data_IF_173466378471
#
_entry.id   IF_173466378471
#
_cell.length_a   1.000
_cell.length_b   1.000
_cell.length_c   1.000
_cell.angle_alpha   90.00
_cell.angle_beta   90.00
_cell.angle_gamma   90.00
#
_symmetry.space_group_name_H-M   'P 1'
#
loop_
_entity.id
_entity.type
_entity.pdbx_description
1 polymer ?
#
# COMPACT_ATOMS: atom_id res chain seq x y z
N UNK A 1 12.41 -5.28 12.21
CA UNK A 1 12.33 -5.23 13.86
C UNK A 1 12.66 -3.97 14.04
N UNK A 2 11.24 -3.37 14.71
CA UNK A 2 10.96 -1.30 14.72
C UNK A 2 11.11 -1.53 16.09
N UNK A 3 11.56 -0.14 16.68
CA UNK A 3 11.96 0.04 17.97
C UNK A 3 10.67 -0.26 19.11
N UNK A 4 11.31 -0.52 20.30
CA UNK A 4 10.09 -0.17 21.23
C UNK A 4 9.33 0.84 21.80
N UNK A 5 10.01 2.37 20.99
CA UNK A 5 9.60 3.41 21.06
C UNK A 5 8.17 3.76 20.19
N UNK A 6 8.55 3.50 18.48
CA UNK A 6 7.50 3.38 17.76
C UNK A 6 6.22 2.55 18.10
N UNK A 7 6.59 1.63 18.71
CA UNK A 7 5.42 -0.04 19.26
C UNK A 7 4.31 1.11 19.88
N UNK A 8 5.24 1.61 20.65
CA UNK A 8 3.69 2.31 21.83
C UNK A 8 3.85 3.55 21.28
N UNK A 9 4.10 3.86 20.45
CA UNK A 9 3.80 5.16 20.19
C UNK A 9 2.32 4.79 18.85
N UNK A 10 2.98 3.96 18.11
CA UNK A 10 1.26 3.58 17.75
C UNK A 10 0.23 3.04 18.21
N UNK A 11 0.83 2.56 19.73
CA UNK A 11 -0.06 1.65 20.04
C UNK A 11 -0.83 3.21 20.86
N UNK A 12 -0.43 4.19 20.97
CA UNK A 12 -1.05 5.34 21.77
C UNK A 12 -1.75 5.77 20.74
N UNK A 13 -1.25 6.06 19.11
CA UNK A 13 -1.72 6.48 18.45
C UNK A 13 -3.23 5.76 17.89
N UNK A 14 -3.82 4.76 17.93
CA UNK A 14 -4.55 3.40 18.03
C UNK A 14 -5.59 3.88 18.88
N UNK A 15 -5.14 4.29 19.69
CA UNK A 15 -6.61 4.06 20.83
C UNK A 15 -6.36 5.73 21.47
N UNK A 16 -5.62 6.18 21.04
CA UNK A 16 -6.44 7.75 21.33
C UNK A 16 -6.69 8.92 20.09
N UNK A 17 -6.28 8.54 19.28
CA UNK A 17 -6.06 9.68 18.00
C UNK A 17 -7.12 9.46 16.84
N UNK A 18 -8.34 9.79 16.61
CA UNK A 18 -8.58 9.54 15.50
C UNK A 18 -7.99 10.31 13.93
N UNK A 19 -8.16 9.75 12.99
CA UNK A 19 -8.94 8.44 12.67
C UNK A 19 -8.34 7.37 12.97
N UNK A 20 -6.83 7.53 13.37
CA UNK A 20 -6.56 5.43 13.50
C UNK A 20 -7.43 5.12 14.79
N UNK A 21 -7.55 5.32 15.71
CA UNK A 21 -8.62 4.53 16.44
C UNK A 21 -10.39 4.19 15.53
N UNK A 22 -10.01 4.45 14.32
CA UNK A 22 -10.89 3.43 13.20
C UNK A 22 -10.36 2.44 12.43
N UNK A 23 -9.08 2.06 12.69
CA UNK A 23 -8.28 1.36 12.15
C UNK A 23 -8.07 -0.37 12.58
N UNK A 24 -8.10 -1.21 11.87
CA UNK A 24 -7.66 -2.63 11.78
C UNK A 24 -6.47 -2.92 12.86
N UNK A 25 -6.12 -3.46 13.47
CA UNK A 25 -4.81 -4.20 14.10
C UNK A 25 -3.70 -4.63 12.64
N UNK A 26 -4.33 -5.03 11.55
CA UNK A 26 -3.01 -5.39 10.10
C UNK A 26 -3.48 -4.02 9.34
N UNK A 27 -4.09 -3.03 9.46
CA UNK A 27 -4.30 -1.95 8.72
C UNK A 27 -3.17 -0.78 9.66
N UNK A 28 -3.10 -0.92 11.16
CA UNK A 28 -2.11 0.16 11.80
C UNK A 28 -0.56 -0.69 11.49
N UNK A 29 -0.11 -1.88 11.04
CA UNK A 29 1.31 -2.11 10.07
C UNK A 29 1.25 -1.38 9.26
N UNK A 30 0.09 -1.17 8.19
CA UNK A 30 0.56 -0.20 6.93
C UNK A 30 0.25 1.39 7.10
N UNK A 31 -0.23 2.13 8.28
CA UNK A 31 0.13 2.90 8.88
C UNK A 31 1.83 3.57 8.69
N UNK A 32 2.52 2.59 9.86
CA UNK A 32 3.80 2.39 9.91
C UNK A 32 4.53 2.89 8.66
N UNK A 33 4.16 2.57 7.38
CA UNK A 33 5.19 3.03 6.26
C UNK A 33 4.47 3.98 5.10
N UNK A 34 2.87 4.59 6.09
CA UNK A 34 2.15 5.86 5.80
C UNK A 34 2.80 6.86 6.59
N UNK A 35 3.26 7.38 7.70
CA UNK A 35 2.91 8.45 8.79
C UNK A 35 4.75 8.00 8.74
N UNK A 36 5.08 9.72 9.46
CA UNK A 36 6.31 9.89 10.00
C UNK A 36 6.61 10.41 11.06
N UNK A 37 7.20 10.26 11.94
CA UNK A 37 7.44 10.32 13.29
C UNK A 37 8.89 10.99 13.73
N UNK A 38 8.47 12.54 14.46
CA UNK A 38 9.46 13.39 14.62
C UNK A 38 9.21 13.55 16.03
N UNK A 39 10.77 13.75 16.26
CA UNK A 39 10.91 13.97 18.17
C UNK A 39 11.61 15.43 17.84
N UNK A 40 10.71 16.60 18.79
CA UNK A 40 11.54 18.15 19.32
C UNK A 40 11.61 17.92 20.47
N UNK A 41 13.10 18.45 20.80
CA UNK A 41 13.26 18.96 21.97
C UNK A 41 12.67 20.06 22.23
N UNK A 42 12.57 20.81 23.71
CA UNK A 42 11.88 21.89 24.26
C UNK A 42 13.19 23.29 23.46
N UNK A 43 12.36 23.76 22.45
CA UNK A 43 13.06 25.29 22.08
C UNK A 43 13.60 25.04 20.50
N UNK A 44 13.53 23.60 20.29
CA UNK A 44 13.50 23.06 18.87
C UNK A 44 12.48 24.02 17.45
N UNK A 45 12.75 24.51 16.61
CA UNK A 45 11.82 25.00 15.60
C UNK A 45 12.28 24.34 14.85
N UNK A 46 10.89 23.97 13.61
CA UNK A 46 11.55 23.21 12.24
C UNK A 46 10.18 23.69 11.37
N UNK A 47 10.44 23.49 10.14
CA UNK A 47 9.42 24.03 9.09
C UNK A 47 9.33 22.54 8.12
N UNK A 48 7.89 22.21 8.33
CA UNK A 48 7.25 21.73 7.47
C UNK A 48 6.35 21.46 6.29
N UNK A 49 5.82 20.96 5.41
CA UNK A 49 5.00 21.05 4.16
C UNK A 49 3.98 19.92 4.49
N UNK A 50 3.19 20.29 3.98
CA UNK A 50 2.66 19.31 3.42
C UNK A 50 2.82 18.87 2.02
N UNK A 51 1.93 17.40 1.36
CA UNK A 51 2.28 17.19 0.24
C UNK A 51 1.66 18.03 -0.73
N UNK A 52 0.59 17.07 -1.58
CA UNK A 52 0.37 17.49 -2.60
C UNK A 52 -1.50 17.80 -1.73
N UNK A 53 -2.31 17.57 -0.93
CA UNK A 53 -2.98 17.75 -0.17
C UNK A 53 -2.95 17.84 0.99
N UNK A 54 -3.68 18.36 1.87
CA UNK A 54 -3.73 19.00 2.97
C UNK A 54 -3.41 17.53 4.14
N UNK A 55 -2.23 17.10 4.36
CA UNK A 55 -1.48 15.93 5.39
C UNK A 55 -2.12 17.07 7.20
N UNK A 56 -2.61 15.32 7.44
CA UNK A 56 -2.75 15.67 9.01
C UNK A 56 -1.10 15.78 10.00
N UNK A 57 -1.56 16.39 10.28
CA UNK A 57 -0.30 16.77 11.81
C UNK A 57 -0.94 16.59 13.27
N UNK A 58 -0.57 15.52 14.12
CA UNK A 58 -0.81 14.88 15.13
C UNK A 58 0.49 15.37 16.15
N UNK A 59 -0.02 15.66 17.47
CA UNK A 59 1.17 16.09 18.70
C UNK A 59 0.17 14.78 19.80
N UNK A 60 1.36 14.08 19.08
CA UNK A 60 1.74 12.14 20.19
C UNK A 60 1.55 12.68 21.44
N UNK A 61 2.93 13.58 21.93
CA UNK A 61 3.25 13.65 22.94
C UNK A 61 3.92 15.07 22.92
N UNK A 62 3.92 16.11 24.47
CA UNK A 62 4.22 16.84 24.81
C UNK A 62 3.55 18.43 24.14
N UNK A 63 4.08 19.56 23.32
CA UNK A 63 3.66 21.02 23.36
C UNK A 63 3.86 21.79 22.12
N UNK A 64 3.33 21.60 21.21
CA UNK A 64 3.74 22.75 20.22
C UNK A 64 3.28 23.97 19.64
N UNK A 65 3.67 25.20 19.45
CA UNK A 65 3.00 26.05 18.56
C UNK A 65 3.77 26.14 17.24
N UNK A 66 2.47 26.21 16.31
CA UNK A 66 2.54 26.28 14.58
C UNK A 66 2.73 27.43 14.33
N UNK A 67 3.16 27.94 13.02
CA UNK A 67 2.95 29.31 12.35
C UNK A 67 3.63 29.11 11.34
N UNK A 68 2.61 29.16 9.68
CA UNK A 68 1.27 29.81 9.57
C UNK A 68 1.31 31.18 9.07
N UNK A 69 2.04 31.50 7.83
CA UNK A 69 1.85 32.58 6.65
C UNK A 69 2.38 33.92 7.59
N UNK A 70 3.16 33.43 8.74
CA UNK A 70 3.25 35.07 10.02
C UNK A 70 2.31 35.08 10.91
N UNK A 71 1.18 34.39 10.82
CA UNK A 71 0.11 34.39 11.87
C UNK A 71 -0.71 33.14 11.82
N UNK A 72 0.25 33.03 13.57
CA UNK A 72 -0.51 31.85 14.42
C UNK A 72 -0.23 32.18 15.55
N UNK A 73 -1.34 32.12 16.65
CA UNK A 73 -0.89 31.42 18.14
C UNK A 73 -2.05 30.28 18.32
N UNK A 74 -1.84 28.91 17.93
CA UNK A 74 -2.46 27.98 18.06
C UNK A 74 -1.66 27.00 18.83
N UNK A 75 -1.43 26.76 20.11
CA UNK A 75 -0.61 26.07 20.72
C UNK A 75 -1.38 24.01 20.59
N UNK A 76 -0.94 23.78 20.19
CA UNK A 76 -1.38 22.26 19.93
C UNK A 76 -0.74 20.93 21.14
N UNK A 77 -1.28 20.61 22.33
CA UNK A 77 -1.03 18.89 22.54
C UNK A 77 -1.88 18.05 21.69
N UNK A 78 -2.06 16.70 22.63
CA UNK A 78 -2.30 15.66 22.63
C UNK A 78 -3.72 15.73 22.20
N UNK A 79 -4.32 16.37 23.93
CA UNK A 79 -5.72 16.36 23.96
C UNK A 79 -6.56 17.03 22.98
N UNK A 80 -5.67 18.13 22.15
CA UNK A 80 -6.57 19.23 21.19
C UNK A 80 -6.43 18.62 19.78
N UNK A 81 -5.24 17.79 19.61
CA UNK A 81 -5.09 16.80 18.12
C UNK A 81 -5.65 15.47 18.15
N UNK A 82 -5.83 15.09 19.22
CA UNK A 82 -6.73 13.43 19.38
C UNK A 82 -8.42 13.73 18.65
N UNK A 83 -8.49 14.69 18.08
CA UNK A 83 -10.24 14.72 17.61
C UNK A 83 -9.83 15.34 16.47
N UNK A 84 -8.92 16.30 16.07
CA UNK A 84 -8.71 17.34 15.10
C UNK A 84 -7.30 17.58 14.82
N UNK A 85 -6.68 17.04 14.19
CA UNK A 85 -5.41 16.78 13.84
C UNK A 85 -5.43 18.44 13.07
N UNK A 86 -4.31 18.79 12.95
CA UNK A 86 -3.93 20.37 12.51
C UNK A 86 -3.60 19.94 11.20
N UNK A 87 -4.51 20.38 10.09
CA UNK A 87 -4.31 20.39 8.80
C UNK A 87 -2.77 21.32 8.50
N UNK A 88 -1.89 20.53 8.24
CA UNK A 88 -0.86 21.39 6.95
C UNK A 88 -1.00 22.10 6.23
N UNK A 89 -0.95 23.17 5.43
CA UNK A 89 -1.10 23.93 4.20
C UNK A 89 -0.29 22.71 3.15
N UNK A 90 -0.90 23.08 1.81
CA UNK A 90 -0.41 22.21 0.86
C UNK A 90 0.93 22.33 0.45
N UNK A 91 1.73 21.98 -0.40
CA UNK A 91 3.17 22.75 -1.09
C UNK A 91 2.87 23.57 -2.29
N UNK A 92 3.53 24.90 -2.12
CA UNK A 92 4.83 25.18 -1.85
C UNK A 92 5.06 25.93 0.18
N UNK A 93 3.38 25.81 0.17
CA UNK A 93 3.43 26.22 1.61
C UNK A 93 3.81 25.88 2.77
N UNK A 94 4.78 26.77 3.79
CA UNK A 94 4.98 26.42 5.26
C UNK A 94 4.73 26.36 6.27
N UNK A 95 4.78 25.67 7.08
CA UNK A 95 4.31 25.69 8.60
C UNK A 95 5.67 25.85 9.32
N UNK A 96 5.71 26.34 10.67
CA UNK A 96 7.07 26.39 11.35
C UNK A 96 6.41 25.79 12.58
N UNK A 97 7.19 24.72 13.18
CA UNK A 97 6.54 24.43 14.39
C UNK A 97 7.62 24.44 15.33
N UNK A 98 6.92 25.12 16.66
CA UNK A 98 8.47 25.63 17.71
C UNK A 98 7.54 24.76 19.15
N UNK A 99 8.92 24.04 19.34
CA UNK A 99 8.38 23.24 20.84
C UNK A 99 8.60 23.66 22.22
N UNK A 100 7.32 23.67 22.57
CA UNK A 100 7.04 23.94 23.88
C UNK A 100 7.27 23.29 24.38
N UNK A 101 7.62 22.10 24.47
CA UNK A 101 8.42 20.91 25.66
C UNK A 101 8.48 19.86 24.59
N UNK A 102 9.51 18.95 25.25
CA UNK A 102 10.26 17.71 24.05
C UNK A 102 8.58 17.13 23.79
N UNK A 103 8.96 17.35 22.76
CA UNK A 103 6.98 16.72 21.93
C UNK A 103 7.68 15.48 20.60
N UNK A 104 6.67 14.60 20.33
CA UNK A 104 6.90 13.69 19.75
C UNK A 104 5.67 14.07 18.45
N UNK A 105 5.55 14.18 17.47
CA UNK A 105 4.76 14.68 15.93
C UNK A 105 4.34 12.95 15.51
N UNK A 106 3.14 13.29 14.72
CA UNK A 106 3.06 11.84 13.70
C UNK A 106 2.69 12.90 12.50
N UNK A 107 3.26 13.17 11.42
CA UNK A 107 2.70 13.64 10.20
C UNK A 107 2.39 12.42 8.85
N UNK A 108 1.22 12.22 8.79
CA UNK A 108 0.36 11.48 7.71
C UNK A 108 -0.43 12.28 6.74
N UNK A 109 0.18 11.32 5.65
CA UNK A 109 -1.06 12.27 4.13
C UNK A 109 -1.87 11.52 4.30
N UNK A 110 -3.29 12.45 4.29
CA UNK A 110 -4.60 12.40 4.39
C UNK A 110 -5.43 12.36 3.48
N UNK A 111 -5.09 11.88 2.44
CA UNK A 111 -5.54 11.29 1.51
C UNK A 111 -5.61 9.31 1.16
N UNK A 112 -4.14 9.56 1.85
CA UNK A 112 -3.73 7.96 2.54
C UNK A 112 -4.19 6.80 3.38
N UNK A 113 -4.91 8.66 4.34
CA UNK A 113 -5.27 7.41 5.65
C UNK A 113 -6.87 7.81 5.62
N UNK A 114 -7.48 8.84 5.05
CA UNK A 114 -8.88 8.65 4.39
C UNK A 114 -9.15 7.51 3.80
N UNK A 115 -8.22 7.01 2.88
CA UNK A 115 -8.90 5.65 2.39
C UNK A 115 -8.43 4.59 3.26
N UNK A 116 -7.52 4.07 3.82
CA UNK A 116 -7.60 3.74 4.86
C UNK A 116 -8.29 3.11 5.77
N UNK A 117 -9.16 4.15 6.09
CA UNK A 117 -10.66 4.24 7.26
C UNK A 117 -11.54 3.91 6.76
N UNK A 118 -12.00 4.50 5.17
CA UNK A 118 -12.61 4.33 4.43
C UNK A 118 -13.26 2.52 4.04
N UNK A 119 -11.49 2.20 4.33
CA UNK A 119 -11.74 0.80 3.86
C UNK A 119 -11.72 0.22 5.26
N UNK A 120 -11.61 0.45 6.55
CA UNK A 120 -11.60 -0.54 7.75
C UNK A 120 -13.74 -0.21 7.65
N UNK A 121 -14.01 1.34 7.36
CA UNK A 121 -15.62 1.36 8.16
C UNK A 121 -16.19 0.10 7.05
N UNK A 122 -15.96 0.50 6.07
CA UNK A 122 -16.69 -0.56 5.06
C UNK A 122 -16.65 -2.37 5.10
N UNK A 123 -15.87 -2.54 6.00
CA UNK A 123 -15.23 -3.62 6.10
C UNK A 123 -16.09 -4.24 7.21
N UNK A 124 -16.43 -3.24 8.44
CA UNK A 124 -17.10 -3.45 8.86
C UNK A 124 -18.55 -3.46 9.40
N UNK A 125 -19.47 -2.97 7.96
CA UNK A 125 -20.49 -2.66 7.64
C UNK A 125 -20.99 -3.61 7.21
N UNK A 126 -20.38 -5.10 7.17
CA UNK A 126 -20.82 -5.65 5.59
C UNK A 126 -21.19 -7.32 6.12
N UNK A 127 -22.20 -7.86 5.04
CA UNK A 127 -22.40 -9.38 5.78
C UNK A 127 -21.29 -10.34 5.57
N UNK A 128 -21.56 -11.82 5.78
CA UNK A 128 -20.37 -12.93 6.01
C UNK A 128 -19.92 -12.98 4.82
N UNK A 129 -20.89 -12.10 3.68
CA UNK A 129 -20.02 -12.97 2.03
C UNK A 129 -19.27 -11.39 1.60
N UNK A 130 -19.44 -9.99 2.26
CA UNK A 130 -18.73 -9.36 1.92
C UNK A 130 -17.20 -9.53 2.37
N UNK A 131 -17.47 -10.10 3.86
CA UNK A 131 -15.78 -10.08 4.48
C UNK A 131 -14.87 -11.11 3.49
N UNK A 132 -15.83 -12.38 2.88
CA UNK A 132 -14.67 -13.02 1.85
C UNK A 132 -13.98 -12.11 0.52
N UNK A 133 -14.97 -11.09 0.53
CA UNK A 133 -14.81 -10.26 -0.72
C UNK A 133 -13.41 -9.23 -0.12
N UNK A 134 -13.68 -8.90 1.08
CA UNK A 134 -12.22 -8.36 1.52
C UNK A 134 -10.96 -9.01 1.64
N UNK A 135 -11.07 -10.53 2.05
CA UNK A 135 -9.74 -11.37 1.78
C UNK A 135 -9.10 -11.77 1.27
N UNK A 136 -10.12 -11.91 -0.10
CA UNK A 136 -9.61 -11.80 -1.33
C UNK A 136 -8.88 -10.37 -1.97
N UNK A 137 -9.90 -9.34 -1.84
CA UNK A 137 -9.04 -8.01 -1.97
C UNK A 137 -7.97 -7.58 -1.40
N UNK A 138 -7.79 -8.22 -0.10
CA UNK A 138 -6.23 -8.20 0.90
C UNK A 138 -5.34 -8.90 0.37
N UNK A 139 -5.73 -10.30 -0.53
CA UNK A 139 -4.79 -10.70 -1.22
C UNK A 139 -4.21 -9.99 -2.65
N UNK A 140 -5.25 -10.01 -3.41
CA UNK A 140 -4.94 -9.08 -4.68
C UNK A 140 -3.70 -7.91 -4.26
N UNK A 141 -4.07 -6.94 -3.18
CA UNK A 141 -3.58 -5.88 -2.42
C UNK A 141 -2.17 -6.38 -2.41
N UNK A 142 -1.90 -7.68 -1.65
CA UNK A 142 -0.24 -8.20 -0.90
C UNK A 142 0.20 -8.44 -2.47
N UNK A 143 -0.53 -9.04 -3.12
CA UNK A 143 0.14 -10.24 -4.53
C UNK A 143 1.43 -9.15 -5.25
N UNK A 144 2.57 -9.91 -5.66
CA UNK A 144 3.45 -9.31 -5.84
C UNK A 144 3.66 -8.23 -6.92
N UNK A 145 2.85 -8.19 -7.60
CA UNK A 145 3.01 -6.96 -8.73
C UNK A 145 2.18 -5.85 -8.03
N UNK A 146 1.32 -5.98 -7.36
CA UNK A 146 -0.46 -5.10 -7.05
C UNK A 146 0.49 -4.41 -5.97
N UNK A 147 1.29 -5.27 -4.67
CA UNK A 147 1.76 -4.32 -3.35
C UNK A 147 2.12 -3.01 -3.21
N UNK A 148 2.78 -2.85 -4.72
CA UNK A 148 3.08 -1.09 -4.63
C UNK A 148 2.01 -0.22 -5.43
N UNK A 149 1.16 -1.03 -6.13
CA UNK A 149 0.13 0.00 -7.15
C UNK A 149 -0.95 1.29 -6.15
N UNK A 150 -1.14 2.09 -6.71
CA UNK A 150 -1.91 3.06 -5.83
C UNK A 150 -3.70 1.81 -5.72
N UNK A 151 -3.92 2.22 -4.48
CA UNK A 151 -5.46 1.37 -4.11
C UNK A 151 -6.03 1.39 -5.20
N UNK A 152 -6.62 2.51 -5.63
CA UNK A 152 -7.96 2.64 -6.88
C UNK A 152 -7.29 1.64 -8.42
N UNK A 153 -5.47 1.33 -8.37
CA UNK A 153 -5.03 0.29 -9.16
C UNK A 153 -5.33 -1.20 -9.08
N UNK A 154 -5.56 -1.44 -7.50
CA UNK A 154 -5.82 -2.75 -6.90
C UNK A 154 -7.32 -2.77 -7.20
N UNK A 155 -7.93 -1.99 -6.88
CA UNK A 155 -9.41 -2.33 -7.38
C UNK A 155 -10.27 -2.28 -8.66
N UNK A 156 -9.67 -1.50 -9.15
CA UNK A 156 -9.74 -2.34 -11.07
C UNK A 156 -9.12 -2.91 -11.49
N UNK A 157 -8.17 -3.64 -10.59
CA UNK A 157 -7.93 -4.93 -10.66
C UNK A 157 -8.39 -5.96 -10.51
N UNK A 158 -9.03 -6.21 -9.19
CA UNK A 158 -9.80 -7.56 -8.80
C UNK A 158 -11.30 -6.92 -9.04
N UNK A 159 -12.24 -5.78 -9.67
CA UNK A 159 -13.19 -5.77 -10.27
C UNK A 159 -12.81 -6.56 -11.64
N UNK A 160 -11.70 -6.45 -12.54
CA UNK A 160 -11.72 -7.41 -13.68
C UNK A 160 -11.36 -9.01 -13.63
N UNK A 161 -11.03 -9.39 -12.15
CA UNK A 161 -10.46 -10.39 -11.93
C UNK A 161 -11.77 -11.78 -12.11
N UNK A 162 -11.63 -12.85 -12.27
CA UNK A 162 -12.47 -13.92 -12.31
C UNK A 162 -11.85 -14.76 -11.66
N UNK A 163 -12.54 -15.52 -10.59
CA UNK A 163 -13.15 -16.56 -10.05
C UNK A 163 -12.90 -18.33 -10.84
N UNK A 164 -11.55 -18.96 -11.16
CA UNK A 164 -11.84 -20.05 -11.56
C UNK A 164 -11.07 -21.31 -10.53
N UNK A 165 -12.68 -22.20 -10.68
CA UNK A 165 -12.18 -23.16 -9.65
C UNK A 165 -11.10 -24.47 -10.19
N UNK A 166 -10.02 -24.87 -10.31
CA UNK A 166 -9.04 -25.82 -9.76
C UNK A 166 -8.68 -26.93 -9.43
N UNK A 167 -8.55 -28.40 -9.76
CA UNK A 167 -8.94 -29.46 -9.25
C UNK A 167 -7.02 -29.80 -8.89
N UNK A 168 -6.86 -30.56 -8.09
CA UNK A 168 -6.08 -31.54 -7.69
C UNK A 168 -5.13 -32.26 -9.09
N UNK A 169 -4.16 -31.67 -9.35
CA UNK A 169 -3.21 -32.08 -10.28
C UNK A 169 -3.02 -31.23 -11.62
N UNK A 170 -3.85 -30.38 -11.55
CA UNK A 170 -4.59 -29.72 -12.99
C UNK A 170 -3.10 -28.63 -12.86
N UNK A 171 -2.72 -28.51 -14.56
CA UNK A 171 -1.59 -27.77 -14.72
C UNK A 171 -2.34 -26.17 -15.12
N UNK A 172 -1.76 -25.01 -14.40
CA UNK A 172 -2.76 -24.00 -14.73
C UNK A 172 -2.25 -23.20 -15.71
N UNK A 173 -1.02 -22.88 -15.56
CA UNK A 173 -0.02 -22.75 -16.33
C UNK A 173 0.74 -23.59 -17.15
N UNK A 174 1.80 -24.08 -17.87
CA UNK A 174 2.35 -24.92 -18.16
C UNK A 174 3.45 -23.97 -19.19
N UNK A 175 4.72 -24.30 -18.77
CA UNK A 175 6.24 -23.67 -19.38
C UNK A 175 6.29 -24.17 -21.01
N UNK A 176 6.82 -22.91 -21.93
CA UNK A 176 6.29 -22.95 -23.36
C UNK A 176 5.03 -22.65 -24.16
N UNK A 177 3.94 -22.45 -23.24
CA UNK A 177 2.36 -21.99 -23.95
C UNK A 177 2.72 -20.20 -23.60
N UNK A 178 1.93 -19.91 -23.84
CA UNK A 178 1.47 -18.55 -24.25
C UNK A 178 0.91 -17.47 -22.85
N UNK A 179 1.73 -16.42 -22.76
CA UNK A 179 1.27 -15.57 -21.42
C UNK A 179 -0.03 -15.48 -21.77
N UNK A 180 -1.21 -15.53 -21.11
CA UNK A 180 -2.75 -15.07 -21.41
C UNK A 180 -3.27 -14.79 -20.45
N UNK A 181 -2.74 -14.89 -19.24
CA UNK A 181 -3.03 -14.52 -17.76
C UNK A 181 -2.05 -14.58 -16.50
N UNK A 182 -2.65 -13.71 -15.69
CA UNK A 182 -2.12 -13.12 -14.26
C UNK A 182 -2.77 -14.08 -13.29
N UNK A 183 -2.47 -14.99 -12.06
CA UNK A 183 -3.29 -15.64 -11.18
C UNK A 183 -3.10 -15.47 -10.16
N UNK A 184 -3.61 -15.84 -8.58
CA UNK A 184 -3.63 -15.30 -7.53
C UNK A 184 -4.09 -16.78 -6.50
N UNK A 185 -3.65 -17.27 -5.75
CA UNK A 185 -4.32 -18.56 -5.07
C UNK A 185 -5.21 -17.84 -4.14
N UNK A 186 -6.35 -18.09 -4.28
CA UNK A 186 -7.17 -17.65 -2.81
C UNK A 186 -7.62 -19.00 -1.99
N UNK A 187 -7.16 -19.86 -2.53
CA UNK A 187 -7.91 -21.12 -2.05
C UNK A 187 -6.70 -22.47 -2.75
N UNK A 188 -6.47 -23.73 -1.40
CA UNK A 188 -5.73 -24.42 -2.16
C UNK A 188 -4.08 -23.88 -2.42
N UNK A 189 -3.33 -24.94 -2.60
CA UNK A 189 -2.29 -25.07 -2.73
C UNK A 189 -1.65 -25.55 -4.40
N UNK A 190 -0.20 -25.05 -4.62
CA UNK A 190 0.31 -25.71 -5.86
C UNK A 190 1.88 -25.51 -5.60
N UNK A 191 2.27 -26.25 -7.15
CA UNK A 191 3.76 -26.18 -7.28
C UNK A 191 4.20 -25.99 -8.29
N UNK A 192 5.50 -25.29 -8.29
CA UNK A 192 6.39 -24.48 -9.23
C UNK A 192 7.30 -25.62 -9.57
N UNK A 193 7.39 -25.98 -10.96
CA UNK A 193 8.68 -26.42 -11.80
C UNK A 193 8.97 -26.12 -13.35
N UNK A 194 10.14 -26.29 -13.64
CA UNK A 194 10.68 -25.80 -15.03
C UNK A 194 11.54 -27.10 -15.29
N UNK A 195 10.99 -27.80 -16.59
CA UNK A 195 11.74 -28.82 -17.18
C UNK A 195 13.03 -28.02 -17.80
N UNK A 196 14.42 -29.09 -17.38
CA UNK A 196 15.65 -28.69 -18.23
C UNK A 196 15.93 -28.92 -19.55
N UNK A 197 16.47 -27.91 -20.20
CA UNK A 197 16.71 -28.17 -21.75
C UNK A 197 16.71 -29.41 -22.39
N UNK A 198 17.87 -30.01 -21.38
CA UNK A 198 18.85 -30.99 -21.86
C UNK A 198 17.85 -32.44 -21.46
N UNK A 199 17.90 -32.57 -20.33
CA UNK A 199 17.16 -33.63 -19.85
C UNK A 199 15.91 -34.05 -19.68
N UNK A 200 14.94 -32.98 -20.11
CA UNK A 200 13.45 -32.86 -20.18
C UNK A 200 12.78 -33.22 -18.53
N UNK A 201 13.92 -33.23 -17.88
CA UNK A 201 13.34 -33.53 -15.98
C UNK A 201 12.34 -32.31 -15.49
N UNK A 202 11.49 -32.47 -14.65
CA UNK A 202 10.75 -31.30 -14.10
C UNK A 202 11.79 -31.09 -12.65
N UNK A 203 12.34 -29.83 -12.66
CA UNK A 203 12.91 -29.74 -11.69
C UNK A 203 11.96 -28.40 -11.04
N UNK A 204 11.32 -28.69 -9.20
CA UNK A 204 10.79 -28.32 -8.49
C UNK A 204 11.59 -26.85 -8.52
N UNK A 205 10.87 -25.62 -8.05
CA UNK A 205 11.56 -24.13 -8.06
C UNK A 205 10.65 -23.69 -6.57
N UNK A 206 9.39 -23.68 -6.38
CA UNK A 206 8.65 -23.49 -5.53
C UNK A 206 7.17 -24.48 -4.85
N UNK A 207 6.89 -23.55 -3.81
CA UNK A 207 5.96 -24.20 -2.89
C UNK A 207 4.95 -23.36 -3.54
N UNK A 208 3.61 -22.46 -4.22
CA UNK A 208 2.71 -21.82 -3.87
C UNK A 208 1.57 -22.08 -2.82
N UNK A 209 0.90 -21.03 -2.18
CA UNK A 209 -0.53 -21.25 -1.18
C UNK A 209 -1.32 -19.88 -1.21
N UNK A 210 -2.29 -20.16 -0.53
CA UNK A 210 -3.06 -19.13 -0.46
C UNK A 210 -2.45 -17.59 -0.31
N UNK A 211 -2.59 -16.53 -1.03
CA UNK A 211 -2.07 -15.54 -1.20
C UNK A 211 -0.58 -15.19 -2.06
N UNK A 212 -0.27 -16.60 -2.26
CA UNK A 212 0.62 -16.15 -4.10
C UNK A 212 0.48 -15.99 -4.93
N UNK A 213 0.75 -15.72 -6.03
CA UNK A 213 0.38 -15.27 -7.10
C UNK A 213 1.62 -15.55 -8.09
N UNK A 214 1.37 -15.75 -9.65
CA UNK A 214 2.03 -16.32 -10.46
C UNK A 214 1.82 -15.85 -11.75
N UNK A 215 2.65 -16.46 -13.15
CA UNK A 215 2.13 -16.14 -14.31
C UNK A 215 2.73 -14.87 -14.63
N UNK A 216 3.10 -13.67 -14.02
CA UNK A 216 3.42 -12.42 -14.38
C UNK A 216 4.81 -12.02 -15.43
N UNK A 217 5.95 -12.97 -15.08
CA UNK A 217 6.50 -12.91 -16.02
C UNK A 217 6.37 -12.89 -17.67
N UNK A 218 5.63 -13.87 -18.26
CA UNK A 218 5.21 -13.82 -19.58
C UNK A 218 4.51 -12.68 -20.34
N UNK A 219 3.83 -12.05 -19.46
CA UNK A 219 3.34 -10.97 -19.62
C UNK A 219 4.13 -9.70 -19.50
N UNK A 220 5.06 -9.59 -18.85
CA UNK A 220 6.02 -8.57 -18.63
C UNK A 220 7.05 -8.29 -19.66
N UNK A 221 7.28 -9.84 -20.28
CA UNK A 221 8.61 -9.47 -20.97
C UNK A 221 8.09 -10.23 -22.57
N UNK A 222 7.03 -10.35 -22.65
CA UNK A 222 6.43 -11.04 -24.05
C UNK A 222 6.36 -11.80 -24.40
N UNK A 223 7.39 -12.84 -23.34
CA UNK A 223 7.99 -14.84 -23.89
C UNK A 223 6.57 -15.26 -23.20
N UNK A 224 7.22 -16.61 -23.38
CA UNK A 224 5.94 -17.57 -22.93
C UNK A 224 6.19 -18.04 -21.68
N UNK A 225 5.79 -18.84 -21.48
CA UNK A 225 5.86 -19.17 -19.59
C UNK A 225 7.38 -19.99 -19.72
N UNK A 226 7.82 -19.46 -18.55
CA UNK A 226 8.93 -20.15 -17.94
C UNK A 226 9.07 -21.33 -17.06
N UNK A 227 7.63 -21.34 -16.63
CA UNK A 227 7.58 -22.50 -15.66
C UNK A 227 6.25 -23.28 -15.96
N UNK A 228 6.09 -24.53 -15.62
CA UNK A 228 4.46 -25.12 -15.27
C UNK A 228 4.04 -24.79 -13.59
N UNK A 229 2.84 -24.45 -13.52
CA UNK A 229 2.50 -24.20 -12.14
C UNK A 229 1.25 -25.60 -11.97
N UNK A 230 1.65 -26.09 -11.21
CA UNK A 230 0.48 -27.56 -10.70
C UNK A 230 -0.18 -27.44 -9.11
N UNK A 231 -1.68 -27.80 -9.26
CA UNK A 231 -2.53 -27.87 -8.67
C UNK A 231 -1.65 -29.32 -7.25
N UNK A 232 -1.69 -28.83 -6.04
CA UNK A 232 -0.97 -30.05 -5.15
C UNK A 232 -2.76 -30.48 -3.99
N UNK A 233 -3.18 -29.42 -4.09
CA UNK A 233 -4.84 -29.69 -3.55
C UNK A 233 -5.96 -29.47 -4.44
N UNK A 234 -7.34 -29.48 -4.33
CA UNK A 234 -8.12 -28.99 -4.78
C UNK A 234 -8.48 -27.33 -4.51
N UNK A 235 -8.96 -26.32 -5.14
CA UNK A 235 -8.67 -24.77 -4.77
C UNK A 235 -9.20 -23.81 -5.70
N UNK A 236 -9.06 -22.89 -5.55
CA UNK A 236 -9.68 -21.31 -6.36
C UNK A 236 -8.23 -20.46 -6.27
N UNK A 237 -8.42 -20.14 -8.15
CA UNK A 237 -7.44 -19.05 -8.32
C UNK A 237 -8.14 -17.83 -8.66
N UNK A 238 -7.91 -16.42 -8.13
CA UNK A 238 -8.37 -15.18 -9.48
C UNK A 238 -7.43 -14.89 -10.71
N UNK A 239 -7.88 -15.31 -11.58
CA UNK A 239 -7.73 -14.84 -13.27
C UNK A 239 -7.76 -13.37 -13.11
N UNK A 240 -6.50 -12.55 -13.61
CA UNK A 240 -6.68 -11.46 -14.75
C UNK A 240 -6.41 -11.72 -15.72
N UNK A 241 -7.11 -11.26 -17.19
CA UNK A 241 -6.77 -11.45 -18.53
C UNK A 241 -5.27 -10.98 -18.65
N UNK A 242 -4.67 -10.95 -20.08
CA UNK A 242 -3.47 -10.19 -20.26
C UNK A 242 -3.55 -8.85 -20.59
N UNK A 243 -4.82 -8.61 -21.44
CA UNK A 243 -5.45 -6.76 -21.86
C UNK A 243 -5.11 -6.29 -20.34
N UNK A 244 -6.15 -6.78 -19.40
CA UNK A 244 -6.35 -5.75 -17.97
C UNK A 244 -5.36 -5.90 -17.40
N UNK A 245 -4.39 -6.96 -16.97
CA UNK A 245 -3.15 -7.05 -16.83
C UNK A 245 -2.01 -5.63 -17.31
N UNK A 246 -2.42 -5.66 -18.76
CA UNK A 246 -1.88 -4.33 -19.07
C UNK A 246 -1.99 -3.18 -19.07
N UNK A 247 -3.51 -2.90 -19.34
CA UNK A 247 -4.28 -1.94 -18.99
C UNK A 247 -3.47 -0.98 -17.41
N UNK A 248 -3.28 -2.22 -16.72
CA UNK A 248 -3.15 -1.79 -15.08
C UNK A 248 -1.73 -1.40 -14.80
N UNK A 249 -0.86 -2.05 -14.95
CA UNK A 249 0.13 -2.53 -15.38
C UNK A 249 1.52 -1.74 -15.99
N UNK A 250 1.05 -1.90 -17.39
CA UNK A 250 1.74 -0.90 -18.60
C UNK A 250 1.18 0.52 -18.76
N UNK A 251 0.41 0.91 -18.10
CA UNK A 251 -0.31 2.36 -17.97
C UNK A 251 1.00 3.31 -17.44
N UNK A 252 1.75 4.02 -17.65
CA UNK A 252 2.78 4.48 -17.36
C UNK A 252 2.66 4.91 -16.09
N UNK A 253 3.68 4.68 -14.58
CA UNK A 253 3.72 5.43 -13.46
C UNK A 253 4.60 6.69 -13.80
N UNK A 254 4.34 7.09 -15.06
CA UNK A 254 4.76 8.67 -15.15
C UNK A 254 3.98 9.28 -15.23
N UNK A 255 3.54 10.08 -14.03
CA UNK A 255 2.83 11.50 -14.11
C UNK A 255 3.09 12.56 -14.61
N UNK A 256 2.03 12.46 -15.89
CA UNK A 256 2.34 13.11 -17.20
C UNK A 256 2.38 14.60 -16.35
N UNK A 257 3.63 15.47 -16.44
CA UNK A 257 3.89 16.90 -15.97
C UNK A 257 3.81 17.71 -17.35
N UNK A 258 3.31 18.85 -17.07
CA UNK A 258 3.16 20.01 -18.36
C UNK A 258 4.79 20.17 -18.57
N UNK A 259 5.20 20.26 -19.64
CA UNK A 259 6.31 20.42 -20.72
C UNK A 259 7.37 21.61 -19.33
N UNK A 260 6.40 22.80 -19.49
CA UNK A 260 6.86 24.35 -18.60
C UNK A 260 7.95 23.15 -17.13
N UNK A 261 6.88 22.15 -16.38
CA UNK A 261 7.41 21.77 -15.10
C UNK A 261 8.34 20.37 -15.60
N UNK A 262 8.38 19.70 -16.41
CA UNK A 262 9.42 18.71 -17.14
C UNK A 262 10.88 19.59 -17.27
N UNK A 263 10.35 20.87 -17.41
CA UNK A 263 11.68 21.89 -18.24
C UNK A 263 12.49 21.64 -16.49
N UNK A 264 11.45 22.60 -15.99
CA UNK A 264 12.36 23.29 -13.89
C UNK A 264 12.83 21.59 -13.75
N UNK A 265 12.33 20.20 -13.46
CA UNK A 265 12.74 19.47 -13.24
C UNK A 265 13.93 18.81 -13.45
N UNK A 266 14.31 19.13 -14.85
CA UNK A 266 15.62 19.17 -15.95
C UNK A 266 16.57 19.93 -15.10
N UNK A 267 16.47 21.26 -15.12
CA UNK A 267 17.29 22.04 -14.66
C UNK A 267 17.72 22.09 -12.95
N UNK A 268 17.14 21.22 -12.15
CA UNK A 268 17.14 21.05 -10.93
C UNK A 268 17.44 19.71 -10.25
N UNK A 269 17.79 18.85 -11.22
CA UNK A 269 18.20 17.51 -11.14
C UNK A 269 17.33 16.25 -10.08
N UNK A 270 16.02 16.97 -10.22
CA UNK A 270 14.87 16.42 -9.67
C UNK A 270 14.10 15.42 -10.36
N UNK A 271 14.32 13.97 -9.71
CA UNK A 271 13.05 12.86 -10.35
C UNK A 271 12.12 12.28 -8.96
N UNK A 272 11.23 11.89 -9.61
CA UNK A 272 9.97 11.48 -8.55
C UNK A 272 10.71 10.39 -7.92
#
# INVERSE_FOLDING_TARGET
MMSVKLDRVLDNLSRNFQPFTLLSRERLHEVVNTVRFMEMRQGEIFQITGGKGHDYLFVVEGQLEIIYSGAIKSVAGPDDTRKHPVLLPPSPSTSTLVARQNSIICHADRDLLDKLISWDEVVRTMEDTDIELYRVMEQVRNSLVFRRLPLETVEMAFKRMKCQDVKKGQEVIRQGEAGDAYYIITAGTAEVFQRGLYDDKPHKIADLKDGDAFGCEALISGKTRSETVRMTSDGTVLVLDKQAFEDLISTPLIKSVHPSIAKTMLETGYSL
#
